data_IF_086263462369
#
_entry.id   IF_086263462369
#
_cell.length_a   1.000
_cell.length_b   1.000
_cell.length_c   1.000
_cell.angle_alpha   90.00
_cell.angle_beta   90.00
_cell.angle_gamma   90.00
#
_symmetry.space_group_name_H-M   'P 1'
#
loop_
_entity.id
_entity.type
_entity.pdbx_description
1 polymer ?
#
# COMPACT_ATOMS: atom_id res chain seq x y z
N UNK A 1 11.27 13.53 -19.13
CA UNK A 1 10.32 14.25 -17.89
C UNK A 1 11.56 14.36 -16.92
N UNK A 2 11.17 15.55 -16.41
CA UNK A 2 12.34 15.70 -15.17
C UNK A 2 12.36 14.32 -14.17
N UNK A 3 13.42 14.23 -13.01
CA UNK A 3 13.87 13.79 -12.41
C UNK A 3 13.03 13.96 -11.40
N UNK A 4 11.91 12.75 -10.73
CA UNK A 4 10.73 12.63 -9.78
C UNK A 4 11.68 13.30 -8.44
N UNK A 5 11.28 14.12 -7.77
CA UNK A 5 11.93 14.94 -6.33
C UNK A 5 11.38 14.33 -5.11
N UNK A 6 10.91 13.09 -4.95
CA UNK A 6 10.31 12.60 -3.69
C UNK A 6 11.02 11.13 -3.92
N UNK A 7 10.87 10.69 -2.20
CA UNK A 7 10.94 9.32 -2.26
C UNK A 7 9.88 8.25 -1.83
N UNK A 8 9.97 6.92 -2.48
CA UNK A 8 8.34 6.43 -2.47
C UNK A 8 9.30 5.24 -1.35
N UNK A 9 8.05 5.11 -0.80
CA UNK A 9 7.96 3.62 0.23
C UNK A 9 6.99 2.90 0.11
N UNK A 10 7.09 1.94 -0.89
CA UNK A 10 6.43 1.34 -1.36
C UNK A 10 6.11 0.07 -0.14
N UNK A 11 4.78 -0.12 0.24
CA UNK A 11 4.36 -1.17 0.91
C UNK A 11 3.19 -2.61 0.56
N UNK A 12 3.90 -3.98 0.68
CA UNK A 12 3.37 -4.63 0.47
C UNK A 12 2.13 -5.27 1.01
N UNK A 13 1.42 -6.30 1.05
CA UNK A 13 0.45 -6.88 1.53
C UNK A 13 0.25 -8.03 2.13
N UNK A 14 -0.52 -8.21 2.71
CA UNK A 14 -0.39 -9.64 3.70
C UNK A 14 0.37 -10.56 3.04
N UNK A 15 1.24 -12.01 3.97
CA UNK A 15 1.68 -12.91 3.09
C UNK A 15 2.59 -12.19 2.32
N UNK A 16 2.92 -11.38 1.64
CA UNK A 16 3.78 -11.02 0.95
C UNK A 16 5.30 -10.71 0.72
N UNK A 17 6.02 -9.88 0.58
CA UNK A 17 7.38 -9.84 0.38
C UNK A 17 7.53 -8.17 -0.72
N UNK A 18 9.26 -8.05 0.06
CA UNK A 18 9.75 -7.09 -0.97
C UNK A 18 10.14 -7.48 -2.44
N UNK A 19 9.86 -9.38 -2.69
CA UNK A 19 10.19 -9.88 -3.62
C UNK A 19 8.89 -9.80 -4.53
N UNK A 20 7.58 -9.39 -4.27
CA UNK A 20 6.87 -9.36 -4.88
C UNK A 20 6.36 -8.97 -6.34
N UNK A 21 6.08 -9.49 -6.88
CA UNK A 21 5.58 -9.12 -8.84
C UNK A 21 5.95 -7.34 -8.57
N UNK A 22 4.38 -7.10 -8.28
CA UNK A 22 4.46 -5.42 -8.51
C UNK A 22 4.95 -4.74 -7.52
N UNK A 23 6.14 -5.55 -6.33
CA UNK A 23 7.25 -4.45 -5.99
C UNK A 23 8.37 -4.24 -6.75
N UNK A 24 8.88 -5.43 -7.25
CA UNK A 24 10.30 -5.68 -8.00
C UNK A 24 10.18 -4.22 -9.98
N UNK A 25 8.70 -4.74 -9.67
CA UNK A 25 7.88 -3.68 -11.28
C UNK A 25 8.02 -2.23 -10.62
N UNK A 26 7.62 -1.93 -9.37
CA UNK A 26 7.93 -0.48 -8.94
C UNK A 26 9.67 -0.11 -9.13
N UNK A 27 10.28 -1.42 -8.32
CA UNK A 27 11.55 -1.00 -8.33
C UNK A 27 12.59 -1.07 -9.78
N UNK A 28 12.30 -1.63 -10.60
CA UNK A 28 12.76 -1.63 -11.80
C UNK A 28 12.16 -0.15 -12.63
N UNK A 29 10.87 0.16 -12.44
CA UNK A 29 10.43 1.63 -12.74
C UNK A 29 11.25 2.57 -12.25
N UNK A 30 11.11 2.65 -11.35
CA UNK A 30 12.29 3.87 -10.73
C UNK A 30 13.92 3.48 -10.92
N UNK A 31 14.34 2.59 -11.33
CA UNK A 31 15.47 2.78 -11.62
C UNK A 31 15.64 2.88 -12.91
N UNK A 32 14.23 2.75 -14.02
CA UNK A 32 14.61 3.28 -15.66
C UNK A 32 14.53 4.85 -15.44
N UNK A 33 13.86 5.34 -14.17
CA UNK A 33 13.94 7.16 -14.11
C UNK A 33 15.29 7.45 -13.47
N UNK A 34 16.40 6.72 -13.11
CA UNK A 34 17.58 6.98 -12.20
C UNK A 34 17.35 7.31 -10.75
N UNK A 35 16.15 6.81 -10.10
CA UNK A 35 15.39 7.20 -8.70
C UNK A 35 15.91 5.45 -8.14
N UNK A 36 16.64 4.93 -8.43
CA UNK A 36 16.61 3.40 -7.60
C UNK A 36 17.40 3.64 -6.31
N UNK A 37 17.69 4.48 -6.01
CA UNK A 37 18.36 5.38 -4.21
C UNK A 37 17.12 5.98 -3.52
N UNK A 38 16.05 6.07 -4.45
CA UNK A 38 15.21 7.10 -3.75
C UNK A 38 13.56 6.17 -3.72
N UNK A 39 13.71 4.83 -3.58
CA UNK A 39 12.61 4.09 -3.12
C UNK A 39 13.24 2.84 -1.70
N UNK A 40 12.39 2.70 -1.44
CA UNK A 40 12.05 1.50 -0.27
C UNK A 40 11.38 0.92 -0.10
N UNK A 41 11.19 -0.45 -0.18
CA UNK A 41 10.58 -1.72 0.32
C UNK A 41 10.58 -2.71 1.32
N UNK A 42 10.50 -2.29 2.50
CA UNK A 42 11.02 -3.00 3.44
C UNK A 42 9.95 -4.37 3.30
N UNK A 43 10.40 -5.41 3.99
CA UNK A 43 9.94 -6.23 4.45
C UNK A 43 8.98 -6.19 5.70
N UNK A 44 7.88 -5.79 5.56
CA UNK A 44 7.28 -5.66 6.82
C UNK A 44 6.97 -6.83 8.01
N UNK A 45 6.76 -6.71 9.13
CA UNK A 45 6.00 -7.39 10.35
C UNK A 45 5.29 -7.48 10.21
N UNK A 46 4.37 -8.83 10.73
CA UNK A 46 3.27 -9.49 10.46
C UNK A 46 2.74 -8.98 11.71
N UNK A 47 3.18 -8.33 12.74
CA UNK A 47 2.59 -7.48 13.86
C UNK A 47 2.49 -6.25 13.30
N UNK A 48 1.22 -5.69 13.03
CA UNK A 48 0.71 -4.12 12.71
C UNK A 48 1.41 -3.30 13.12
N UNK A 49 1.57 -3.12 14.66
CA UNK A 49 2.39 -2.16 15.60
C UNK A 49 3.62 -2.05 15.08
N UNK A 50 4.61 -3.02 15.25
CA UNK A 50 5.89 -2.95 14.32
C UNK A 50 6.34 -3.21 12.90
N UNK A 51 5.19 -2.81 12.08
CA UNK A 51 5.12 -2.33 10.79
C UNK A 51 4.77 -1.32 10.85
N UNK A 52 3.58 -0.50 11.28
CA UNK A 52 3.62 0.88 11.25
C UNK A 52 4.94 1.50 11.95
N UNK A 53 5.63 1.07 13.52
CA UNK A 53 6.63 1.31 13.63
C UNK A 53 7.69 1.82 12.79
N UNK A 54 8.83 0.81 11.79
CA UNK A 54 9.58 0.71 10.73
C UNK A 54 8.99 1.40 9.88
N UNK A 55 8.01 1.66 9.43
CA UNK A 55 7.08 2.72 8.19
C UNK A 55 7.25 4.13 8.79
N UNK A 56 7.28 4.38 10.02
CA UNK A 56 7.17 5.98 10.44
C UNK A 56 9.20 6.16 10.48
N UNK A 57 9.89 5.17 11.22
CA UNK A 57 11.24 5.31 11.26
C UNK A 57 11.66 5.48 9.69
N UNK A 58 11.09 4.97 8.17
CA UNK A 58 11.63 5.06 7.33
C UNK A 58 11.39 6.40 6.85
N UNK A 59 10.01 7.09 6.65
CA UNK A 59 9.55 8.06 6.54
C UNK A 59 10.56 9.37 7.20
N UNK A 60 10.28 8.88 8.25
CA UNK A 60 11.35 10.67 9.40
C UNK A 60 12.51 10.44 9.11
N UNK A 61 12.92 9.27 8.38
CA UNK A 61 14.64 9.67 8.18
C UNK A 61 15.03 10.31 6.74
N UNK A 62 14.34 10.71 5.94
CA UNK A 62 13.93 11.03 4.93
C UNK A 62 14.16 12.78 4.74
N UNK A 63 14.95 13.17 3.97
CA UNK A 63 15.02 14.40 3.53
C UNK A 63 13.84 14.74 2.31
N UNK A 64 13.73 14.17 1.58
CA UNK A 64 13.36 14.06 0.13
C UNK A 64 11.58 13.88 0.75
N UNK A 65 10.68 15.13 0.19
CA UNK A 65 8.86 14.71 0.38
C UNK A 65 8.49 13.44 0.06
N UNK A 66 8.36 12.57 0.97
CA UNK A 66 7.80 11.13 0.79
C UNK A 66 6.56 10.86 0.17
N UNK A 67 6.43 9.74 -0.49
CA UNK A 67 5.17 9.37 -1.20
C UNK A 67 4.94 8.26 -0.64
N UNK A 68 3.64 7.54 -0.80
CA UNK A 68 3.67 6.50 -0.64
C UNK A 68 2.69 4.97 -1.28
N UNK A 69 3.18 3.89 -1.65
CA UNK A 69 2.34 3.29 -2.79
C UNK A 69 2.07 1.92 -1.98
N UNK A 70 0.82 1.44 -1.73
CA UNK A 70 0.67 0.10 -0.83
C UNK A 70 -0.53 -0.29 -1.80
N UNK A 71 -0.07 -2.11 -1.49
CA UNK A 71 -0.91 -2.61 -2.22
C UNK A 71 -1.57 -3.66 -0.96
N UNK A 72 -3.01 -3.63 -1.60
CA UNK A 72 -4.01 -4.48 -0.60
C UNK A 72 -3.42 -4.18 1.47
N UNK A 73 -3.30 -5.03 1.78
CA UNK A 73 -2.40 -4.31 3.36
C UNK A 73 -2.10 -3.46 3.48
N UNK A 74 -1.35 -3.51 2.64
CA UNK A 74 -0.01 -2.41 2.02
C UNK A 74 -0.98 -0.73 2.20
N UNK A 75 -1.79 -1.19 1.81
CA UNK A 75 -2.93 -0.07 1.10
C UNK A 75 -3.16 0.68 2.22
N UNK A 76 -3.98 -0.38 3.10
CA UNK A 76 -4.31 0.37 4.60
C UNK A 76 -3.67 1.11 5.28
N UNK A 77 -2.24 0.55 5.34
CA UNK A 77 -1.23 1.22 5.91
C UNK A 77 -0.41 2.46 5.68
N UNK A 78 -0.71 2.59 3.97
CA UNK A 78 -0.42 3.59 3.32
C UNK A 78 -1.49 4.79 3.84
N UNK A 79 -2.54 4.35 4.08
CA UNK A 79 -3.58 5.86 3.89
C UNK A 79 -3.70 6.77 5.54
N UNK A 80 -3.59 5.26 6.63
CA UNK A 80 -3.05 5.54 8.36
C UNK A 80 -1.90 6.78 7.88
N UNK A 81 -0.84 6.47 7.21
CA UNK A 81 0.35 6.94 7.18
C UNK A 81 0.60 8.35 6.34
N UNK A 82 -0.68 8.20 5.63
CA UNK A 82 -1.02 9.59 4.50
C UNK A 82 -1.52 10.75 5.31
N UNK A 83 -2.71 9.40 6.29
CA UNK A 83 -3.56 10.39 7.28
C UNK A 83 -2.54 11.56 8.31
N UNK A 84 -1.49 10.40 8.61
CA UNK A 84 -0.51 10.90 9.57
C UNK A 84 0.46 11.86 9.61
N UNK A 85 0.88 12.44 8.24
CA UNK A 85 2.12 12.87 8.22
C UNK A 85 1.67 13.91 6.64
N UNK A 86 0.36 13.65 6.27
CA UNK A 86 -0.06 14.64 5.30
C UNK A 86 0.56 14.20 3.92
N UNK A 87 0.95 12.63 3.30
CA UNK A 87 1.68 11.92 2.78
C UNK A 87 0.52 11.90 0.94
N UNK A 88 1.17 12.25 -0.03
CA UNK A 88 0.09 11.36 -1.15
C UNK A 88 0.39 10.26 -1.09
N UNK A 89 -0.58 9.29 -1.57
CA UNK A 89 -0.68 7.71 -1.58
C UNK A 89 -1.11 7.52 -3.11
N UNK A 90 -0.61 6.76 -3.40
CA UNK A 90 -1.04 5.48 -4.78
C UNK A 90 -1.74 4.29 -3.98
N UNK A 91 -2.97 3.76 -4.20
CA UNK A 91 -3.60 2.82 -3.50
C UNK A 91 -3.84 1.76 -4.32
N UNK A 92 -3.37 0.67 -4.77
CA UNK A 92 -3.73 -0.49 -5.52
C UNK A 92 -4.21 -1.71 -4.54
N UNK A 93 -5.82 -2.01 -5.23
CA UNK A 93 -6.76 -2.82 -4.60
C UNK A 93 -6.52 -2.95 -3.11
N UNK A 94 -6.74 -1.56 -2.09
CA UNK A 94 -6.37 -1.62 -1.07
C UNK A 94 -7.43 -2.17 0.03
N UNK A 95 -6.96 -3.14 1.42
CA UNK A 95 -8.03 -3.42 2.23
C UNK A 95 -8.14 -1.54 2.74
N UNK A 96 -10.19 -2.06 2.87
CA UNK A 96 -10.48 -1.06 3.81
C UNK A 96 -10.77 -1.26 5.33
N UNK A 97 -11.59 -2.37 5.18
CA UNK A 97 -11.82 -2.95 6.44
C UNK A 97 -10.43 -4.67 6.85
N UNK A 98 -9.46 -4.18 7.22
CA UNK A 98 -8.21 -5.63 7.25
C UNK A 98 -9.54 -6.33 8.34
N UNK A 99 -8.93 -5.63 10.24
CA UNK A 99 -9.30 -6.58 11.24
C UNK A 99 -10.82 -7.46 10.65
N UNK A 100 -11.54 -7.56 10.02
CA UNK A 100 -12.59 -8.51 9.75
C UNK A 100 -12.11 -9.61 9.12
N UNK A 101 -11.10 -9.47 7.83
CA UNK A 101 -10.35 -10.46 7.51
C UNK A 101 -9.12 -11.12 7.99
N UNK A 102 -8.64 -10.44 9.14
CA UNK A 102 -7.91 -11.26 10.13
C UNK A 102 -8.52 -11.73 10.69
N UNK A 103 -9.78 -11.98 11.31
CA UNK A 103 -10.38 -12.97 12.41
C UNK A 103 -10.48 -14.48 11.49
N UNK A 104 -10.47 -14.14 10.32
CA UNK A 104 -10.37 -15.47 9.45
C UNK A 104 -9.00 -16.11 9.34
N UNK A 105 -7.83 -15.42 9.41
CA UNK A 105 -6.59 -16.00 9.91
C UNK A 105 -6.13 -15.92 11.21
N UNK A 106 -6.98 -16.06 12.28
CA UNK A 106 -6.19 -16.28 13.42
C UNK A 106 -5.66 -17.69 13.39
N UNK A 107 -4.13 -17.67 14.45
CA UNK A 107 -3.81 -18.91 14.78
C UNK A 107 -2.50 -19.17 14.26
N UNK A 108 -2.47 -20.13 12.89
CA UNK A 108 -0.74 -20.24 12.85
C UNK A 108 -0.85 -19.93 11.24
N UNK A 109 0.29 -19.11 10.56
CA UNK A 109 0.07 -18.55 9.50
C UNK A 109 1.58 -19.20 8.82
N UNK A 110 2.03 -18.61 7.19
CA UNK A 110 3.41 -18.97 6.89
C UNK A 110 3.40 -17.95 5.80
N UNK A 111 4.00 -16.94 5.57
CA UNK A 111 4.50 -16.24 4.98
C UNK A 111 5.38 -16.81 2.99
N UNK A 112 4.24 -16.21 2.35
CA UNK A 112 4.17 -17.54 1.23
C UNK A 112 5.59 -16.94 0.45
N UNK A 113 6.32 -16.28 0.39
CA UNK A 113 7.96 -15.77 -0.16
C UNK A 113 8.77 -16.30 0.69
N UNK A 114 8.79 -16.00 1.86
CA UNK A 114 10.23 -16.58 3.34
C UNK A 114 9.37 -18.19 3.45
N UNK A 115 8.77 -18.49 3.60
CA UNK A 115 8.27 -19.20 4.33
C UNK A 115 8.34 -19.64 5.77
N UNK A 116 7.93 -18.42 6.38
CA UNK A 116 8.92 -17.88 7.69
C UNK A 116 7.35 -18.27 8.66
N UNK A 117 7.16 -19.16 9.47
CA UNK A 117 5.54 -19.53 10.24
C UNK A 117 5.74 -18.18 11.33
N UNK A 118 4.29 -17.91 11.40
CA UNK A 118 4.39 -16.66 12.12
C UNK A 118 2.87 -16.94 13.00
N UNK A 119 2.26 -16.72 13.99
CA UNK A 119 0.93 -16.50 14.50
C UNK A 119 0.23 -15.01 14.79
N UNK A 120 -1.06 -15.59 14.16
CA UNK A 120 -1.96 -14.14 14.14
C UNK A 120 -2.71 -14.30 15.58
N UNK A 121 -3.06 -13.14 16.00
CA UNK A 121 -3.75 -13.07 17.93
C UNK A 121 -4.53 -12.45 17.51
N UNK A 122 -5.19 -12.33 18.42
CA UNK A 122 -6.81 -11.20 18.64
C UNK A 122 -5.87 -9.84 18.85
N UNK A 123 -4.61 -9.57 19.54
CA UNK A 123 -4.12 -8.17 19.94
C UNK A 123 -3.75 -8.02 18.31
N UNK A 124 -3.32 -8.65 17.28
CA UNK A 124 -2.61 -8.48 16.27
C UNK A 124 -4.20 -7.28 15.36
N UNK A 125 -5.34 -8.14 15.41
CA UNK A 125 -6.71 -7.94 15.03
C UNK A 125 -7.12 -6.46 15.78
N UNK A 126 -6.91 -6.13 16.90
CA UNK A 126 -7.19 -4.69 17.85
C UNK A 126 -6.53 -3.60 17.29
N UNK A 127 -4.69 -4.15 16.96
CA UNK A 127 -3.62 -2.87 16.32
C UNK A 127 -4.01 -2.66 15.09
N UNK A 128 -4.70 -3.48 14.40
CA UNK A 128 -5.69 -3.24 12.50
C UNK A 128 -6.84 -2.15 13.13
N UNK A 129 -7.06 -2.41 14.04
CA UNK A 129 -8.50 -1.53 14.78
C UNK A 129 -8.30 -0.02 14.68
N UNK A 130 -7.26 0.22 15.64
CA UNK A 130 -6.33 1.04 16.40
C UNK A 130 -5.82 2.41 15.23
N UNK A 131 -5.33 2.09 14.33
CA UNK A 131 -5.07 2.17 13.05
C UNK A 131 -5.88 2.45 11.63
N UNK A 132 -7.33 2.18 12.25
CA UNK A 132 -8.22 3.00 11.17
C UNK A 132 -8.61 4.25 10.86
N UNK A 133 -8.71 4.07 9.85
CA UNK A 133 -8.99 6.09 9.33
C UNK A 133 -9.88 5.78 8.43
N UNK A 134 -11.35 5.73 9.00
CA UNK A 134 -12.73 6.62 8.76
C UNK A 134 -12.76 6.85 7.58
N UNK A 135 -12.15 8.52 8.03
CA UNK A 135 -12.63 9.76 7.09
C UNK A 135 -11.36 10.25 6.74
N UNK A 136 -11.03 10.66 5.44
CA UNK A 136 -9.69 11.17 4.48
C UNK A 136 -9.85 12.50 5.21
N UNK A 137 -8.52 13.35 5.58
CA UNK A 137 -8.81 14.67 5.53
C UNK A 137 -8.30 15.36 4.15
N UNK A 138 -7.85 15.12 3.44
CA UNK A 138 -7.55 15.79 2.04
C UNK A 138 -7.83 14.00 1.20
N UNK A 139 -8.92 14.17 0.55
CA UNK A 139 -8.87 13.04 -0.46
C UNK A 139 -7.99 13.37 -1.91
N UNK A 140 -7.51 14.59 -2.41
CA UNK A 140 -6.80 14.81 -3.26
C UNK A 140 -5.17 14.21 -3.11
N UNK A 141 -4.99 13.70 -2.08
CA UNK A 141 -3.93 13.11 -1.84
C UNK A 141 -4.06 11.70 -1.75
N UNK A 142 -4.82 11.16 -2.58
CA UNK A 142 -4.94 9.86 -2.77
C UNK A 142 -5.05 9.36 -3.90
N UNK A 143 -4.70 8.71 -4.56
CA UNK A 143 -5.17 7.63 -6.12
C UNK A 143 -5.41 6.69 -5.79
N UNK A 144 -6.44 6.19 -6.25
CA UNK A 144 -7.04 4.66 -6.12
C UNK A 144 -6.94 3.81 -7.02
N UNK A 145 -6.55 2.94 -7.66
CA UNK A 145 -6.36 1.93 -8.34
C UNK A 145 -7.10 0.90 -8.05
N UNK A 146 -8.77 0.33 -8.78
CA UNK A 146 -9.11 -0.77 -8.23
C UNK A 146 -9.54 -1.54 -9.22
N UNK A 147 -9.55 -3.44 -9.88
CA UNK A 147 -10.13 -3.72 -10.81
C UNK A 147 -11.17 -4.49 -9.77
N UNK A 148 -12.56 -4.73 -10.83
CA UNK A 148 -13.91 -5.25 -10.53
C UNK A 148 -13.90 -6.57 -10.26
N UNK A 149 -12.78 -7.22 -10.54
CA UNK A 149 -12.85 -8.57 -10.68
C UNK A 149 -11.78 -8.83 -9.76
N UNK A 150 -11.63 -8.38 -8.30
CA UNK A 150 -10.58 -8.53 -7.36
C UNK A 150 -11.27 -9.52 -6.41
N UNK A 151 -11.21 -10.45 -6.72
CA UNK A 151 -11.81 -12.25 -6.26
C UNK A 151 -11.30 -12.18 -4.55
N UNK A 152 -10.37 -11.44 -3.59
CA UNK A 152 -10.00 -11.24 -2.43
C UNK A 152 -10.48 -9.99 -1.38
N UNK A 153 -10.74 -9.02 -2.09
CA UNK A 153 -11.53 -7.88 -1.71
C UNK A 153 -12.71 -7.53 -2.61
N UNK A 154 -14.00 -6.60 -1.87
CA UNK A 154 -14.90 -5.79 -3.17
C UNK A 154 -14.62 -4.66 -2.47
N UNK A 155 -14.00 -4.56 -4.47
CA UNK A 155 -13.86 -3.48 -4.65
C UNK A 155 -14.48 -1.97 -4.30
N UNK A 156 -16.01 -2.84 -4.22
CA UNK A 156 -16.71 -1.36 -3.61
C UNK A 156 -16.67 -0.83 -2.43
N UNK A 157 -16.11 -1.42 -1.98
CA UNK A 157 -15.62 -0.30 -0.14
C UNK A 157 -14.94 0.65 -0.50
N UNK A 158 -13.30 0.14 -1.15
CA UNK A 158 -12.84 0.98 -1.34
C UNK A 158 -13.42 2.46 -2.29
N UNK A 159 -13.74 2.07 -3.82
CA UNK A 159 -14.77 2.87 -4.01
C UNK A 159 -15.50 4.00 -3.22
N UNK A 160 -15.77 3.53 -2.21
CA UNK A 160 -17.01 4.09 -1.30
C UNK A 160 -15.93 4.97 -0.16
N UNK A 161 -15.29 4.20 0.00
CA UNK A 161 -14.35 5.23 1.29
C UNK A 161 -13.63 6.06 0.46
N UNK A 162 -12.95 6.19 -1.02
CA UNK A 162 -12.19 6.99 -1.76
C UNK A 162 -13.13 7.86 -2.37
N UNK A 163 -13.94 7.71 -2.50
CA UNK A 163 -15.25 8.43 -3.34
C UNK A 163 -14.63 10.18 -3.66
N UNK A 164 -13.97 10.62 -3.17
CA UNK A 164 -13.96 12.27 -3.12
C UNK A 164 -12.57 12.26 -3.68
N UNK A 165 -11.76 11.10 -4.06
CA UNK A 165 -10.36 11.09 -4.41
C UNK A 165 -10.26 10.39 -5.95
N UNK A 166 -9.37 11.22 -6.79
CA UNK A 166 -8.69 10.83 -7.80
C UNK A 166 -9.27 9.27 -7.86
N UNK A 167 -9.63 8.46 -9.21
CA UNK A 167 -9.28 6.93 -9.44
C UNK A 167 -9.55 6.41 -10.45
N UNK A 168 -8.79 4.87 -10.40
CA UNK A 168 -8.89 3.87 -11.95
C UNK A 168 -9.18 3.13 -11.33
N UNK A 169 -10.63 3.09 -11.76
CA UNK A 169 -11.68 1.57 -11.64
C UNK A 169 -11.68 0.86 -12.86
N UNK A 170 -10.74 -0.52 -12.99
CA UNK A 170 -10.82 -0.85 -14.42
C UNK A 170 -11.47 -2.41 -14.42
N UNK A 171 -12.29 -2.84 -15.21
CA UNK A 171 -13.40 -3.63 -15.19
C UNK A 171 -12.38 -5.07 -15.35
N UNK A 172 -12.97 -5.86 -15.20
CA UNK A 172 -12.31 -7.56 -14.50
C UNK A 172 -10.87 -7.35 -13.90
N UNK A 173 -10.02 -7.66 -13.81
CA UNK A 173 -8.56 -8.29 -13.36
C UNK A 173 -8.94 -8.95 -12.20
N UNK A 174 -7.87 -9.28 -11.30
CA UNK A 174 -8.31 -9.73 -10.07
C UNK A 174 -7.26 -9.03 -9.05
N UNK A 175 -7.31 -9.83 -8.07
CA UNK A 175 -6.51 -9.20 -6.65
C UNK A 175 -4.51 -8.73 -7.05
N UNK A 176 -3.97 -9.23 -7.59
CA UNK A 176 -2.66 -8.97 -8.23
C UNK A 176 -2.55 -7.61 -8.81
N UNK A 177 -3.89 -7.44 -9.40
CA UNK A 177 -3.86 -5.93 -10.58
C UNK A 177 -3.47 -6.34 -11.87
N UNK A 178 -4.07 -7.05 -12.90
CA UNK A 178 -3.37 -7.62 -13.92
C UNK A 178 -2.87 -5.85 -15.12
N UNK A 179 -1.82 -6.02 -15.32
CA UNK A 179 -1.56 -4.80 -16.27
C UNK A 179 -0.63 -3.52 -15.38
N UNK A 180 -0.12 -3.97 -13.90
CA UNK A 180 0.12 -2.98 -13.17
C UNK A 180 0.97 -2.18 -13.79
N UNK A 181 1.67 -2.66 -14.84
CA UNK A 181 3.27 -2.08 -15.01
C UNK A 181 2.62 -0.66 -16.05
N UNK A 182 1.72 -0.83 -16.52
CA UNK A 182 0.96 0.16 -17.16
C UNK A 182 0.36 1.36 -16.81
N UNK A 183 -0.04 0.90 -14.96
CA UNK A 183 -0.26 2.59 -14.06
C UNK A 183 0.98 3.19 -14.06
N UNK A 184 2.01 2.86 -14.02
CA UNK A 184 3.12 3.54 -12.92
C UNK A 184 3.27 4.64 -13.87
N UNK A 185 3.00 5.00 -14.98
CA UNK A 185 3.72 6.60 -15.58
C UNK A 185 2.20 7.32 -15.03
N UNK A 186 0.86 6.96 -14.90
CA UNK A 186 -0.03 7.90 -13.90
C UNK A 186 0.36 7.93 -12.55
N UNK A 187 0.51 7.18 -12.11
CA UNK A 187 0.60 7.21 -10.22
C UNK A 187 2.15 8.24 -10.50
N UNK A 188 2.92 8.10 -11.02
CA UNK A 188 4.10 9.15 -10.69
C UNK A 188 3.86 10.40 -11.28
N UNK A 189 3.07 10.36 -12.31
CA UNK A 189 2.64 12.32 -12.58
C UNK A 189 1.29 12.72 -11.05
N UNK A 190 0.64 11.45 -10.49
CA UNK A 190 0.09 12.08 -9.78
C UNK A 190 0.52 12.24 -8.47
N UNK A 191 2.10 11.60 -8.46
CA UNK A 191 3.36 12.28 -7.46
C UNK A 191 3.68 13.18 -7.57
N UNK A 192 4.04 13.72 -9.13
CA UNK A 192 4.91 14.85 -9.38
C UNK A 192 3.76 16.19 -9.69
N UNK A 193 2.35 16.18 -9.42
CA UNK A 193 1.25 17.25 -9.36
C UNK A 193 1.64 18.02 -8.31
N UNK A 194 0.67 19.43 -8.17
CA UNK A 194 0.37 19.89 -6.82
C UNK A 194 -0.20 19.01 -6.04
#
# INVERSE_FOLDING_TARGET
MDTPDFYLLYLHGFNSSPLSSKARVTFDYCARLGIADRIAVPELPHVPELAIAQMCEIIQAQTLPVVLMGSSLGGYYATYLAERYGLKAALINPAVNPADLWHEHLGENRNYYSGRRYTITEEHVQQLREIDTPHLRQAHNYLLLVQTGDETLDYRFAVDKYKSSPSIIQEGGNHSFENYEAMLPEIFQFFAGP
#
